data_IF_712238742257
#
_entry.id   IF_712238742257
#
_cell.length_a   1.000
_cell.length_b   1.000
_cell.length_c   1.000
_cell.angle_alpha   90.00
_cell.angle_beta   90.00
_cell.angle_gamma   90.00
#
_symmetry.space_group_name_H-M   'P 1'
#
loop_
_entity.id
_entity.type
_entity.pdbx_description
1 polymer ?
#
# COMPACT_ATOMS: atom_id res chain seq x y z
N UNK A 1 -70.29 -17.09 43.38
CA UNK A 1 -69.60 -18.47 44.35
C UNK A 1 -68.91 -18.77 43.32
N UNK A 2 -67.90 -19.22 43.87
CA UNK A 2 -66.25 -19.46 42.47
C UNK A 2 -65.96 -19.02 41.33
N UNK A 3 -65.25 -17.78 41.36
CA UNK A 3 -63.90 -18.22 41.33
C UNK A 3 -63.03 -18.95 40.75
N UNK A 4 -62.14 -18.64 39.54
CA UNK A 4 -61.81 -19.71 39.00
C UNK A 4 -60.60 -18.47 37.86
N UNK A 5 -58.96 -18.31 38.25
CA UNK A 5 -58.37 -17.63 37.68
C UNK A 5 -57.86 -18.78 37.26
N UNK A 6 -57.72 -18.59 35.16
CA UNK A 6 -56.97 -18.93 34.37
C UNK A 6 -55.80 -18.84 34.08
N UNK A 7 -54.27 -18.84 34.57
CA UNK A 7 -53.21 -18.79 34.04
C UNK A 7 -53.17 -18.90 32.88
N UNK A 8 -52.91 -17.54 31.95
CA UNK A 8 -52.55 -18.26 30.49
C UNK A 8 -50.68 -17.61 30.44
N UNK A 9 -50.19 -18.83 30.42
CA UNK A 9 -48.63 -19.46 29.84
C UNK A 9 -48.74 -18.59 28.68
N UNK A 10 -48.73 -17.29 28.27
CA UNK A 10 -48.08 -17.20 27.14
C UNK A 10 -46.96 -17.15 26.39
N UNK A 11 -46.67 -18.26 26.11
CA UNK A 11 -45.14 -18.87 25.53
C UNK A 11 -44.63 -17.51 24.04
N UNK A 12 -43.18 -16.85 25.43
CA UNK A 12 -42.56 -15.18 24.28
C UNK A 12 -41.83 -16.95 22.95
N UNK A 13 -42.28 -16.81 21.89
CA UNK A 13 -41.62 -17.65 20.41
C UNK A 13 -40.64 -16.27 20.18
N UNK A 14 -39.54 -16.88 20.60
CA UNK A 14 -38.12 -16.01 20.19
C UNK A 14 -38.48 -16.07 18.86
N UNK A 15 -38.60 -15.11 17.90
CA UNK A 15 -38.12 -14.99 16.92
C UNK A 15 -36.77 -15.16 16.19
N UNK A 16 -36.36 -16.74 15.86
CA UNK A 16 -35.18 -16.44 15.39
C UNK A 16 -35.45 -15.67 14.20
N UNK A 17 -34.24 -14.77 14.21
CA UNK A 17 -33.90 -14.11 12.97
C UNK A 17 -32.67 -14.98 12.31
N UNK A 18 -33.76 -15.91 10.93
CA UNK A 18 -33.15 -16.81 10.28
C UNK A 18 -32.03 -15.71 9.30
N UNK A 19 -30.85 -15.60 9.61
CA UNK A 19 -29.76 -15.25 8.91
C UNK A 19 -30.18 -15.85 7.22
N UNK A 20 -30.32 -15.02 6.41
CA UNK A 20 -30.32 -15.56 4.94
C UNK A 20 -29.06 -15.42 4.63
N UNK A 21 -28.76 -16.51 4.59
CA UNK A 21 -27.30 -17.03 4.01
C UNK A 21 -27.87 -16.05 2.49
N UNK A 22 -27.28 -15.29 1.79
CA UNK A 22 -27.21 -15.01 0.30
C UNK A 22 -27.01 -16.18 -0.21
N UNK A 23 -27.13 -16.25 -1.29
CA UNK A 23 -27.31 -17.38 -1.95
C UNK A 23 -25.17 -17.53 -1.97
N UNK A 24 -24.70 -18.81 -1.89
CA UNK A 24 -23.08 -19.07 -2.50
C UNK A 24 -23.19 -18.59 -3.89
N UNK A 25 -22.09 -17.73 -4.08
CA UNK A 25 -22.43 -17.34 -5.99
C UNK A 25 -21.32 -18.58 -6.29
N UNK A 26 -21.83 -19.23 -7.31
CA UNK A 26 -21.12 -20.32 -7.77
C UNK A 26 -19.47 -19.67 -8.78
N UNK A 27 -18.55 -20.14 -8.25
CA UNK A 27 -17.35 -19.37 -8.39
C UNK A 27 -16.42 -18.36 -7.55
N UNK A 28 -17.57 -18.20 -5.94
CA UNK A 28 -16.76 -17.14 -5.03
C UNK A 28 -15.35 -18.24 -4.57
N UNK A 29 -14.42 -18.08 -4.95
CA UNK A 29 -13.30 -18.56 -4.35
C UNK A 29 -12.58 -17.48 -3.37
N UNK A 30 -13.26 -16.68 -2.79
CA UNK A 30 -13.17 -15.32 -1.36
C UNK A 30 -14.15 -15.81 0.02
N UNK A 31 -13.97 -16.17 0.54
CA UNK A 31 -14.30 -16.29 2.38
C UNK A 31 -15.00 -15.45 2.63
N UNK A 32 -16.13 -15.80 3.00
CA UNK A 32 -17.54 -14.71 3.69
C UNK A 32 -16.69 -13.41 4.25
N UNK A 33 -17.38 -11.81 4.21
CA UNK A 33 -16.35 -11.31 5.08
C UNK A 33 -16.18 -11.40 6.82
N UNK A 34 -15.32 -11.51 7.90
CA UNK A 34 -15.31 -11.45 8.88
C UNK A 34 -14.58 -9.71 9.01
N UNK A 35 -15.11 -9.51 10.35
CA UNK A 35 -14.94 -8.18 11.00
C UNK A 35 -13.64 -8.57 11.65
N UNK A 36 -12.56 -7.39 10.86
CA UNK A 36 -11.42 -7.35 11.69
C UNK A 36 -11.47 -6.25 13.12
N UNK A 37 -12.52 -5.27 12.67
CA UNK A 37 -12.48 -4.24 14.12
C UNK A 37 -13.79 -3.51 14.00
N UNK A 38 -14.09 -3.64 15.33
CA UNK A 38 -15.73 -2.47 15.38
C UNK A 38 -15.39 -1.29 15.34
N UNK A 39 -14.38 -0.53 14.92
CA UNK A 39 -14.09 0.70 14.23
C UNK A 39 -13.24 0.97 13.17
N UNK A 40 -13.49 1.88 12.69
CA UNK A 40 -12.93 2.32 11.63
C UNK A 40 -11.60 2.73 11.73
N UNK A 41 -10.99 2.65 10.12
CA UNK A 41 -9.15 3.30 10.10
C UNK A 41 -9.32 3.97 8.70
N UNK A 42 -7.98 4.19 8.47
CA UNK A 42 -7.43 4.61 7.24
C UNK A 42 -6.17 4.15 6.91
N UNK A 43 -5.11 3.72 6.27
CA UNK A 43 -4.04 3.37 5.58
C UNK A 43 -4.15 2.00 6.13
N UNK A 44 -5.15 1.63 5.94
CA UNK A 44 -4.66 -0.20 6.23
C UNK A 44 -3.69 -1.07 5.02
N UNK A 45 -2.99 -1.67 6.17
CA UNK A 45 -1.80 -2.36 5.50
C UNK A 45 -1.79 -3.93 6.07
N UNK A 46 -1.69 -4.83 5.07
CA UNK A 46 -1.57 -6.28 5.87
C UNK A 46 -0.50 -7.09 4.87
N UNK A 47 0.29 -7.27 5.97
CA UNK A 47 1.80 -8.26 6.06
C UNK A 47 1.23 -9.09 4.54
N UNK A 48 2.43 -9.40 4.04
CA UNK A 48 2.22 -10.83 2.60
C UNK A 48 1.53 -11.82 2.63
N UNK A 49 1.88 -12.49 3.58
CA UNK A 49 1.03 -13.68 3.81
C UNK A 49 -0.38 -13.41 4.49
N UNK A 50 -1.04 -11.98 4.60
CA UNK A 50 -2.29 -11.91 5.02
C UNK A 50 -2.45 -12.34 6.77
N UNK A 51 -1.21 -12.53 7.47
CA UNK A 51 -1.34 -13.03 8.96
C UNK A 51 -1.56 -11.26 9.66
N UNK A 52 -1.47 -10.14 9.62
CA UNK A 52 -1.38 -8.99 10.09
C UNK A 52 -1.71 -8.59 9.65
N UNK A 53 -2.95 -7.65 9.93
CA UNK A 53 -3.09 -6.17 9.93
C UNK A 53 -2.99 -5.46 10.37
N UNK A 54 -2.83 -4.08 10.36
CA UNK A 54 -2.49 -2.55 11.32
C UNK A 54 -3.33 -1.63 10.43
N UNK A 55 -3.83 -0.74 10.92
CA UNK A 55 -4.44 0.67 9.92
C UNK A 55 -4.39 1.95 11.18
N UNK A 56 -4.73 3.08 11.15
CA UNK A 56 -4.48 4.21 11.55
C UNK A 56 -6.42 4.39 12.14
N UNK A 57 -6.16 4.03 13.34
CA UNK A 57 -7.85 3.75 14.12
C UNK A 57 -7.82 5.33 14.23
N UNK A 58 -7.93 6.12 13.12
CA UNK A 58 -8.68 7.58 12.83
C UNK A 58 -9.43 6.83 11.34
N UNK A 59 -10.37 7.89 11.25
CA UNK A 59 -11.68 8.28 10.21
C UNK A 59 -10.72 9.05 8.62
N UNK A 60 -9.99 9.94 9.52
CA UNK A 60 -9.10 10.87 8.26
C UNK A 60 -7.56 11.11 9.56
N UNK A 61 -6.78 11.73 8.91
CA UNK A 61 -5.20 12.12 9.02
C UNK A 61 -4.63 11.50 10.46
N UNK A 62 -3.88 12.02 11.25
CA UNK A 62 -2.97 11.32 11.91
C UNK A 62 -3.66 10.71 13.10
N UNK A 63 -2.60 9.40 14.04
CA UNK A 63 -3.87 9.06 14.88
C UNK A 63 -3.00 8.00 15.50
N UNK A 64 -3.44 6.68 16.60
CA UNK A 64 -2.90 6.14 17.18
C UNK A 64 -2.77 4.80 15.90
N UNK A 65 -2.01 4.06 16.08
CA UNK A 65 -1.79 2.58 15.30
C UNK A 65 -2.21 1.68 15.76
N UNK A 66 -3.44 0.87 15.33
CA UNK A 66 -4.01 -0.42 15.73
C UNK A 66 -3.40 -2.04 14.64
N UNK A 67 -3.41 -3.18 15.50
CA UNK A 67 -2.89 -4.21 14.76
C UNK A 67 -3.72 -5.45 15.43
N UNK A 68 -4.16 -6.07 14.64
CA UNK A 68 -4.98 -7.92 14.88
C UNK A 68 -3.74 -8.65 13.81
N UNK A 69 -3.78 -9.97 14.36
CA UNK A 69 -3.59 -11.13 13.89
C UNK A 69 -4.53 -12.55 13.77
N UNK A 70 -4.33 -12.94 12.07
CA UNK A 70 -5.45 -13.81 11.74
C UNK A 70 -5.25 -14.98 12.38
N UNK A 71 -5.82 -15.65 12.95
CA UNK A 71 -6.16 -16.81 13.79
C UNK A 71 -5.61 -18.60 12.80
N UNK A 72 -7.27 -18.20 12.24
CA UNK A 72 -7.57 -19.26 11.25
C UNK A 72 -8.73 -18.90 11.26
N UNK A 73 -9.43 -19.77 9.40
CA UNK A 73 -10.35 -19.67 9.25
C UNK A 73 -11.91 -19.68 10.17
N UNK A 74 -11.68 -20.65 11.26
CA UNK A 74 -12.42 -21.01 12.23
C UNK A 74 -12.76 -20.01 13.18
N UNK A 75 -11.08 -19.27 13.45
CA UNK A 75 -11.29 -18.49 14.72
C UNK A 75 -11.03 -16.97 14.32
N UNK A 76 -10.81 -16.72 12.75
CA UNK A 76 -11.23 -15.62 12.86
C UNK A 76 -9.31 -14.85 13.16
N UNK A 77 -9.96 -13.34 13.24
CA UNK A 77 -9.12 -12.21 13.72
C UNK A 77 -9.13 -12.52 15.47
N UNK A 78 -7.64 -12.24 15.81
CA UNK A 78 -7.35 -11.69 17.24
C UNK A 78 -8.29 -10.69 17.81
N UNK A 79 -8.48 -9.90 18.93
CA UNK A 79 -8.75 -8.96 19.62
C UNK A 79 -7.48 -7.78 18.92
N UNK A 80 -7.96 -6.64 17.99
CA UNK A 80 -7.44 -5.83 18.05
C UNK A 80 -6.08 -5.36 19.35
N UNK A 81 -5.61 -4.86 18.87
CA UNK A 81 -4.58 -3.87 20.03
C UNK A 81 -4.00 -2.84 19.42
N UNK A 82 -3.47 -2.26 20.04
CA UNK A 82 -2.82 -0.84 20.05
C UNK A 82 -1.12 -0.95 19.72
N UNK A 83 -0.62 -0.75 18.93
CA UNK A 83 0.71 -0.06 19.03
C UNK A 83 1.53 0.69 20.00
N UNK A 84 1.87 0.45 21.21
CA UNK A 84 2.44 1.64 22.54
C UNK A 84 3.17 2.49 21.65
N UNK A 85 3.17 3.66 22.21
CA UNK A 85 3.96 4.74 21.57
C UNK A 85 3.50 5.29 20.18
N UNK A 86 2.54 4.48 19.33
CA UNK A 86 2.12 4.55 17.87
C UNK A 86 1.17 5.85 18.23
N UNK A 87 1.48 7.46 18.32
CA UNK A 87 0.40 8.12 18.73
C UNK A 87 0.52 9.37 17.19
N UNK A 88 -0.48 9.86 16.68
CA UNK A 88 0.13 10.99 15.41
C UNK A 88 0.90 10.33 14.39
N UNK A 89 0.51 9.34 14.26
CA UNK A 89 0.70 8.39 12.83
C UNK A 89 -0.02 8.94 11.93
N UNK A 90 0.82 9.21 11.04
CA UNK A 90 0.14 9.49 9.24
C UNK A 90 0.21 8.65 8.24
N UNK A 91 1.46 8.07 8.05
CA UNK A 91 2.13 6.88 7.56
C UNK A 91 2.42 5.57 8.14
N UNK A 92 1.99 4.32 7.57
CA UNK A 92 1.97 3.50 7.81
C UNK A 92 2.54 2.18 7.16
N UNK A 93 3.72 1.48 7.37
CA UNK A 93 4.08 0.16 6.54
C UNK A 93 4.67 -0.86 7.05
N UNK A 94 3.88 -2.24 6.97
CA UNK A 94 4.43 -3.54 7.73
C UNK A 94 5.19 -4.27 7.01
N UNK A 95 6.31 -4.60 7.26
CA UNK A 95 6.90 -5.96 7.09
C UNK A 95 6.18 -6.97 6.55
N UNK A 96 6.61 -8.05 5.53
CA UNK A 96 6.32 -9.36 5.15
C UNK A 96 5.46 -10.35 5.88
N UNK A 97 6.26 -10.72 6.73
CA UNK A 97 6.50 -11.09 8.08
C UNK A 97 5.03 -11.08 9.25
N UNK A 98 4.82 -9.23 9.19
CA UNK A 98 3.99 -8.12 9.95
C UNK A 98 4.64 -8.29 11.50
N UNK A 99 5.96 -8.35 11.13
CA UNK A 99 6.49 -8.66 12.93
C UNK A 99 6.93 -6.64 12.73
N UNK A 100 6.96 -6.50 12.14
CA UNK A 100 7.52 -4.56 12.02
C UNK A 100 6.40 -3.89 11.10
N UNK A 101 6.76 -2.70 11.73
CA UNK A 101 5.46 -1.42 11.65
C UNK A 101 6.59 -0.05 11.54
N UNK A 102 6.81 0.79 10.53
CA UNK A 102 7.37 1.71 10.00
C UNK A 102 6.55 2.80 10.38
N UNK A 103 6.45 3.84 10.84
CA UNK A 103 5.02 4.80 11.17
C UNK A 103 6.04 6.16 11.16
N UNK A 104 5.04 6.76 10.37
CA UNK A 104 5.45 8.30 9.81
C UNK A 104 4.73 9.49 11.25
N UNK A 105 5.48 10.45 11.49
CA UNK A 105 4.85 11.06 12.63
C UNK A 105 5.30 12.36 12.34
N UNK A 106 4.29 13.18 11.94
CA UNK A 106 4.74 15.33 11.66
C UNK A 106 5.26 15.63 12.34
N UNK A 107 6.83 16.04 12.05
CA UNK A 107 7.30 17.01 12.97
C UNK A 107 8.38 16.17 13.81
N UNK A 108 8.39 14.82 14.21
CA UNK A 108 9.04 14.08 15.40
C UNK A 108 10.20 13.00 13.92
N UNK A 109 9.45 12.83 13.02
CA UNK A 109 10.20 11.66 11.97
C UNK A 109 9.51 9.94 11.74
N UNK A 110 10.29 9.43 11.66
CA UNK A 110 10.21 8.13 11.96
C UNK A 110 9.84 6.80 12.57
N UNK A 111 8.73 5.90 13.65
CA UNK A 111 8.89 5.28 14.49
C UNK A 111 9.13 3.76 14.06
N UNK A 112 9.87 3.31 14.84
CA UNK A 112 9.79 2.00 14.42
C UNK A 112 8.99 0.81 15.66
N UNK A 113 8.24 0.01 15.59
CA UNK A 113 7.91 -0.65 16.59
C UNK A 113 7.60 -2.38 15.56
N UNK A 114 8.66 -2.81 16.82
CA UNK A 114 8.83 -4.79 16.92
C UNK A 114 7.81 -5.60 17.39
N UNK A 115 7.17 -6.57 16.59
CA UNK A 115 6.35 -7.93 17.51
C UNK A 115 7.21 -9.02 17.70
N UNK A 116 7.01 -9.44 18.78
CA UNK A 116 7.55 -10.50 19.77
C UNK A 116 6.74 -11.45 19.94
N UNK A 117 6.36 -12.46 19.15
CA UNK A 117 4.95 -13.36 19.29
C UNK A 117 4.09 -12.66 18.68
N UNK A 118 3.07 -12.19 20.13
CA UNK A 118 1.78 -11.88 19.94
C UNK A 118 1.34 -10.65 20.11
N UNK A 119 2.86 -9.78 21.08
CA UNK A 119 2.88 -8.51 21.55
C UNK A 119 3.89 -7.65 20.58
N UNK A 120 3.17 -6.23 20.45
CA UNK A 120 4.18 -5.25 20.06
C UNK A 120 4.79 -4.61 21.01
N UNK A 121 6.09 -4.38 21.02
CA UNK A 121 6.55 -3.44 22.14
C UNK A 121 6.48 -1.98 21.42
N UNK A 122 7.33 -0.89 22.32
CA UNK A 122 6.91 0.01 22.00
C UNK A 122 7.38 1.22 21.04
N UNK A 123 6.71 1.39 19.85
CA UNK A 123 7.18 2.20 19.26
C UNK A 123 8.37 2.91 19.41
N UNK A 124 9.81 2.66 19.28
CA UNK A 124 10.77 4.06 18.59
C UNK A 124 11.24 4.89 17.62
N UNK A 125 11.86 5.85 18.08
CA UNK A 125 12.66 6.62 16.85
C UNK A 125 13.76 5.98 16.42
N UNK A 126 13.26 5.26 15.00
CA UNK A 126 14.28 5.16 14.15
C UNK A 126 14.98 5.97 13.41
N UNK A 127 13.93 7.32 12.61
CA UNK A 127 14.59 8.07 12.41
C UNK A 127 14.17 9.48 12.58
N UNK A 128 14.69 10.34 13.50
CA UNK A 128 14.56 11.67 13.88
C UNK A 128 14.75 13.07 12.81
N UNK A 129 13.58 13.67 12.92
CA UNK A 129 13.95 14.82 12.47
C UNK A 129 12.23 15.57 11.90
N UNK A 130 12.17 16.75 12.14
CA UNK A 130 10.87 17.45 11.15
C UNK A 130 10.67 17.41 10.11
N UNK A 131 12.04 17.29 9.18
CA UNK A 131 12.47 17.75 8.14
C UNK A 131 12.45 16.51 7.10
N UNK A 132 11.85 15.21 7.64
CA UNK A 132 12.38 14.09 6.87
C UNK A 132 10.94 13.67 6.50
N UNK A 133 11.32 12.74 5.54
CA UNK A 133 9.64 12.48 4.71
C UNK A 133 10.30 11.41 3.78
N UNK A 134 8.83 10.71 3.71
CA UNK A 134 8.59 9.31 2.43
C UNK A 134 9.71 8.27 2.52
N UNK A 135 9.52 8.08 4.01
CA UNK A 135 10.24 6.67 4.37
C UNK A 135 9.69 5.41 3.70
N UNK A 136 10.77 4.31 3.19
CA UNK A 136 10.26 3.22 2.79
C UNK A 136 10.86 2.37 3.31
N UNK A 137 10.56 1.22 3.45
CA UNK A 137 11.08 -0.11 4.04
C UNK A 137 11.05 -1.43 3.29
N UNK A 138 11.84 -1.77 3.28
CA UNK A 138 12.21 -3.57 2.55
C UNK A 138 11.35 -4.29 3.09
N UNK A 139 10.96 -5.18 2.40
CA UNK A 139 9.77 -6.40 2.47
C UNK A 139 10.06 -7.33 4.03
N UNK A 140 11.36 -7.45 4.26
CA UNK A 140 11.68 -8.26 5.61
C UNK A 140 12.45 -6.86 6.49
N UNK A 141 11.89 -5.72 6.26
CA UNK A 141 12.80 -4.76 7.24
C UNK A 141 13.75 -4.79 7.62
N UNK A 142 14.78 -5.09 6.56
CA UNK A 142 16.22 -4.84 6.71
C UNK A 142 16.92 -3.53 5.82
N UNK A 143 16.25 -2.58 4.93
CA UNK A 143 16.68 -1.35 4.56
C UNK A 143 15.43 -0.33 4.68
N UNK A 144 15.82 0.79 5.14
CA UNK A 144 14.61 1.74 5.05
C UNK A 144 15.43 3.11 4.68
N UNK A 145 14.93 3.71 3.55
CA UNK A 145 14.92 4.88 3.17
C UNK A 145 14.60 5.99 3.24
N UNK A 146 14.86 7.16 3.17
CA UNK A 146 14.39 8.41 3.29
C UNK A 146 14.87 9.31 2.38
N UNK A 147 13.99 10.68 2.82
CA UNK A 147 14.41 11.76 1.91
C UNK A 147 14.42 12.79 3.04
N UNK A 148 16.01 13.00 3.29
CA UNK A 148 16.09 14.46 4.16
C UNK A 148 16.35 15.95 3.72
N UNK A 149 15.00 16.82 4.27
CA UNK A 149 15.36 17.86 3.54
C UNK A 149 16.07 18.81 4.94
N UNK A 150 16.48 18.68 5.72
CA UNK A 150 17.23 19.29 6.72
C UNK A 150 18.52 20.12 5.96
N UNK A 151 18.19 21.43 6.17
CA UNK A 151 19.11 22.35 5.46
C UNK A 151 19.27 22.69 3.96
N UNK A 152 18.05 22.07 3.37
CA UNK A 152 17.77 21.97 2.15
C UNK A 152 16.61 23.43 1.97
N UNK A 153 16.96 24.02 0.76
CA UNK A 153 16.46 25.10 0.22
C UNK A 153 16.50 25.28 -1.12
N UNK A 154 15.10 25.76 -1.27
CA UNK A 154 14.72 26.92 -3.20
C UNK A 154 15.37 28.04 -3.24
N UNK A 155 15.69 29.19 -2.34
CA UNK A 155 16.21 30.22 -2.82
C UNK A 155 17.19 31.24 -1.68
N UNK A 156 17.97 31.75 -2.02
CA UNK A 156 18.65 31.90 -2.99
C UNK A 156 19.51 31.17 -3.87
N UNK A 157 20.08 29.88 -2.65
CA UNK A 157 21.12 28.84 -3.70
C UNK A 157 20.10 27.78 -3.63
N UNK A 158 20.16 27.02 -4.55
CA UNK A 158 19.50 25.10 -4.60
C UNK A 158 20.32 24.72 -3.48
N UNK A 159 20.23 24.40 -2.06
CA UNK A 159 20.60 23.27 -1.67
C UNK A 159 19.81 22.15 -1.64
N UNK A 160 19.87 20.97 -2.32
CA UNK A 160 19.24 19.73 -2.29
C UNK A 160 19.05 19.20 -1.20
N UNK A 161 17.88 18.38 -1.19
CA UNK A 161 17.38 17.27 -0.01
C UNK A 161 18.57 16.23 -0.69
N UNK A 162 18.67 15.32 0.90
CA UNK A 162 19.63 13.95 0.45
C UNK A 162 18.55 12.67 0.73
N UNK A 163 18.63 12.18 -0.07
CA UNK A 163 18.04 10.39 0.16
C UNK A 163 19.27 9.60 0.74
N UNK A 164 18.71 9.33 2.24
CA UNK A 164 19.42 8.54 3.26
C UNK A 164 18.91 7.04 3.13
N UNK A 165 19.59 5.89 3.90
CA UNK A 165 19.38 4.62 3.90
C UNK A 165 20.04 4.38 5.19
N UNK A 166 19.47 3.32 6.09
CA UNK A 166 19.84 2.83 7.08
C UNK A 166 19.61 1.23 6.70
N UNK A 167 20.89 0.27 7.66
CA UNK A 167 20.63 -1.39 7.19
C UNK A 167 20.53 -1.84 8.34
N UNK A 168 19.74 -2.91 8.63
CA UNK A 168 19.48 -3.56 9.96
C UNK A 168 20.36 -5.29 10.00
N UNK A 169 21.55 -4.84 10.71
CA UNK A 169 22.11 -6.04 11.29
C UNK A 169 21.49 -7.33 11.72
N UNK A 170 22.14 -8.76 11.28
CA UNK A 170 20.76 -10.10 11.94
C UNK A 170 20.72 -9.75 13.61
N UNK A 171 21.38 -9.29 14.15
CA UNK A 171 20.69 -8.71 15.73
C UNK A 171 20.59 -7.68 15.97
N UNK A 172 19.32 -7.00 14.91
CA UNK A 172 17.94 -6.29 15.16
C UNK A 172 18.94 -4.78 15.19
N UNK A 173 20.03 -4.66 15.09
CA UNK A 173 20.58 -3.20 14.91
C UNK A 173 20.77 -2.44 13.94
N UNK A 174 20.19 -0.94 13.61
CA UNK A 174 20.14 -0.72 13.23
C UNK A 174 21.78 0.43 12.32
N UNK A 175 22.22 0.61 11.20
CA UNK A 175 23.35 1.10 11.18
C UNK A 175 23.17 2.97 11.19
N UNK A 176 24.00 3.59 11.24
CA UNK A 176 23.77 4.99 11.31
C UNK A 176 23.54 5.41 9.31
N UNK A 177 23.10 6.39 9.10
CA UNK A 177 22.56 7.12 8.55
C UNK A 177 23.23 6.86 6.94
N UNK A 178 23.46 6.56 5.90
CA UNK A 178 24.83 6.77 4.61
C UNK A 178 23.91 7.68 3.47
N UNK A 179 24.35 8.48 3.54
CA UNK A 179 23.47 9.40 1.99
C UNK A 179 23.73 8.60 0.56
N UNK A 180 22.87 8.33 0.13
CA UNK A 180 23.00 7.27 -1.12
C UNK A 180 22.66 8.58 -2.70
N UNK A 181 22.18 9.66 -2.20
CA UNK A 181 22.54 10.83 -3.52
C UNK A 181 21.13 11.80 -3.00
N UNK A 182 21.66 12.75 -4.05
CA UNK A 182 20.95 13.77 -3.95
C UNK A 182 19.19 13.98 -4.44
N UNK A 183 18.25 15.08 -4.16
CA UNK A 183 16.88 15.23 -4.92
C UNK A 183 16.42 16.69 -5.20
N UNK A 184 16.08 17.04 -5.89
CA UNK A 184 15.30 18.19 -5.84
C UNK A 184 14.99 18.83 -4.90
N UNK A 185 15.11 19.88 -4.54
CA UNK A 185 14.62 20.97 -3.29
C UNK A 185 13.03 20.94 -3.89
N UNK A 186 12.13 20.33 -3.32
CA UNK A 186 10.71 20.70 -2.93
C UNK A 186 10.33 21.22 -2.00
N UNK A 187 9.29 22.30 -2.06
CA UNK A 187 8.61 22.68 -0.44
C UNK A 187 8.52 21.35 0.35
N UNK A 188 8.67 21.20 1.51
CA UNK A 188 8.10 19.71 2.39
C UNK A 188 7.07 19.98 2.48
N UNK A 189 5.74 20.42 1.98
CA UNK A 189 4.34 20.23 1.93
C UNK A 189 3.52 20.11 0.46
N UNK A 190 4.31 19.87 -0.48
CA UNK A 190 3.88 19.68 -1.95
C UNK A 190 4.35 18.47 -2.58
N UNK A 191 3.32 17.13 -2.46
CA UNK A 191 3.77 16.27 -3.40
C UNK A 191 4.88 15.18 -3.18
N UNK A 192 4.76 13.91 -3.31
CA UNK A 192 5.17 12.59 -3.17
C UNK A 192 6.86 12.88 -3.49
N UNK A 193 7.54 12.83 -2.39
CA UNK A 193 8.50 12.58 -2.16
C UNK A 193 9.19 11.18 -3.21
N UNK A 194 9.86 11.77 -4.43
CA UNK A 194 9.78 11.38 -5.40
C UNK A 194 11.11 9.93 -5.95
N UNK A 195 11.10 9.01 -4.87
CA UNK A 195 11.83 7.85 -4.12
C UNK A 195 10.47 6.87 -4.16
N UNK A 196 11.86 5.63 -4.88
CA UNK A 196 11.01 4.09 -4.09
C UNK A 196 11.81 3.33 -3.71
N UNK A 197 11.69 2.44 -2.97
CA UNK A 197 12.64 1.45 -2.70
C UNK A 197 11.85 0.11 -3.21
N UNK A 198 12.92 -0.68 -3.86
CA UNK A 198 12.50 -1.99 -4.16
C UNK A 198 12.40 -3.10 -3.39
N UNK A 199 11.37 -3.91 -3.59
CA UNK A 199 10.69 -4.68 -2.39
C UNK A 199 11.60 -5.17 -1.33
N UNK A 200 12.73 -6.10 -2.42
CA UNK A 200 13.97 -6.89 -1.69
C UNK A 200 14.93 -5.85 -1.21
N UNK A 201 14.47 -4.72 -0.89
CA UNK A 201 15.66 -3.73 -0.35
C UNK A 201 16.95 -3.55 -1.22
N UNK A 202 17.07 -3.86 -2.15
CA UNK A 202 18.46 -3.62 -3.34
C UNK A 202 19.09 -2.95 -4.29
N UNK A 203 17.52 -2.20 -4.47
CA UNK A 203 17.24 -0.84 -5.64
C UNK A 203 16.47 0.49 -4.68
N UNK A 204 17.20 1.95 -4.44
CA UNK A 204 16.35 2.60 -4.37
C UNK A 204 16.43 3.50 -5.75
N UNK A 205 15.70 4.01 -6.27
CA UNK A 205 15.31 4.76 -7.31
C UNK A 205 14.74 6.31 -6.79
N UNK A 206 15.28 7.78 -7.22
CA UNK A 206 14.58 8.78 -6.92
C UNK A 206 15.11 9.27 -8.27
N UNK A 207 14.38 10.54 -8.21
CA UNK A 207 14.53 11.84 -8.83
C UNK A 207 15.54 12.52 -8.51
N UNK A 208 16.74 13.28 -9.23
CA UNK A 208 17.61 14.20 -8.49
C UNK A 208 17.40 15.81 -9.08
N UNK A 209 18.46 16.11 -8.94
CA UNK A 209 18.01 18.22 -8.77
C UNK A 209 18.63 18.57 -10.43
N UNK A 210 18.66 17.41 -11.38
CA UNK A 210 18.92 17.24 -12.85
C UNK A 210 18.23 17.02 -13.49
N UNK A 211 16.65 16.72 -12.85
CA UNK A 211 15.08 16.60 -13.45
C UNK A 211 16.07 15.27 -14.14
N UNK A 212 16.85 13.95 -13.69
CA UNK A 212 16.89 12.61 -13.82
C UNK A 212 16.51 11.59 -13.03
N UNK A 213 15.81 10.97 -13.64
CA UNK A 213 15.84 9.25 -12.26
C UNK A 213 17.02 9.22 -12.07
N UNK A 214 16.89 8.80 -11.12
CA UNK A 214 19.07 7.98 -10.32
C UNK A 214 18.09 6.84 -10.05
N UNK A 215 19.15 5.52 -9.95
CA UNK A 215 18.99 4.67 -8.89
C UNK A 215 20.57 3.94 -8.42
N UNK A 216 20.16 3.47 -7.12
CA UNK A 216 21.45 3.06 -6.76
C UNK A 216 21.03 1.66 -5.94
N UNK A 217 22.23 0.56 -6.94
CA UNK A 217 22.24 -0.69 -6.07
C UNK A 217 22.94 -1.04 -5.05
N UNK A 218 22.19 -1.70 -4.05
CA UNK A 218 22.78 -2.58 -2.68
C UNK A 218 23.44 -3.44 -3.37
N UNK A 219 24.75 -3.40 -2.63
CA UNK A 219 25.94 -4.99 -2.97
C UNK A 219 26.24 -5.07 -1.71
N UNK A 220 25.85 -6.70 -1.05
CA UNK A 220 25.96 -6.34 0.24
C UNK A 220 25.95 -5.33 1.82
N UNK A 221 26.47 -4.62 1.55
CA UNK A 221 25.77 -3.31 2.34
C UNK A 221 26.20 -1.85 1.65
N UNK A 222 26.62 -2.19 1.25
CA UNK A 222 27.64 -0.90 0.11
C UNK A 222 26.35 -0.20 -1.11
N UNK A 223 25.90 1.08 -1.05
CA UNK A 223 25.34 1.46 -1.90
C UNK A 223 26.14 1.82 -3.11
N UNK A 224 26.05 0.98 -3.98
CA UNK A 224 26.67 1.49 -5.89
C UNK A 224 26.46 3.38 -5.97
N UNK A 225 27.72 3.63 -6.62
CA UNK A 225 27.51 4.71 -7.61
C UNK A 225 26.22 4.78 -8.25
N UNK A 226 25.37 5.90 -8.06
CA UNK A 226 24.11 6.30 -9.04
C UNK A 226 24.30 6.63 -10.29
N UNK A 227 23.03 5.29 -11.24
CA UNK A 227 23.17 5.33 -12.32
C UNK A 227 21.63 6.04 -12.87
N UNK A 228 21.74 6.59 -14.29
CA UNK A 228 20.51 7.27 -14.52
C UNK A 228 20.06 6.34 -15.31
N UNK A 229 18.56 6.13 -14.74
CA UNK A 229 17.39 5.34 -15.05
C UNK A 229 16.84 5.77 -16.50
N UNK A 230 16.74 7.44 -16.40
CA UNK A 230 16.28 7.91 -17.56
C UNK A 230 16.30 9.92 -17.52
N UNK A 231 16.54 10.28 -18.58
CA UNK A 231 16.15 11.67 -18.32
C UNK A 231 15.10 12.68 -18.72
N UNK A 232 14.64 12.85 -17.82
CA UNK A 232 13.23 13.72 -17.90
C UNK A 232 13.23 14.96 -18.68
N UNK A 233 12.00 15.44 -19.76
CA UNK A 233 11.91 16.40 -20.27
C UNK A 233 12.13 17.67 -19.34
N UNK A 234 12.79 18.66 -19.28
CA UNK A 234 13.09 19.44 -18.03
C UNK A 234 11.73 20.44 -18.54
N UNK A 235 10.62 21.01 -19.16
CA UNK A 235 9.86 21.46 -19.28
C UNK A 235 8.36 20.73 -18.18
N UNK A 236 8.80 19.56 -18.07
CA UNK A 236 7.70 18.52 -16.74
C UNK A 236 8.88 18.98 -15.24
N UNK A 237 7.63 19.55 -14.55
CA UNK A 237 7.99 20.23 -13.16
C UNK A 237 8.77 18.50 -12.27
N UNK A 238 8.37 17.61 -12.32
CA UNK A 238 8.96 16.51 -11.78
C UNK A 238 8.26 15.40 -12.14
N UNK A 239 8.25 14.08 -10.74
CA UNK A 239 7.12 13.31 -11.33
C UNK A 239 5.95 13.08 -10.39
N UNK A 240 4.99 12.22 -11.46
CA UNK A 240 3.87 12.07 -10.82
C UNK A 240 3.58 11.15 -10.08
N UNK A 241 4.32 10.34 -10.60
CA UNK A 241 4.40 8.60 -10.02
C UNK A 241 5.87 8.20 -10.29
N UNK A 242 6.29 7.06 -9.24
CA UNK A 242 7.53 6.50 -9.20
C UNK A 242 7.15 5.19 -8.42
N UNK A 243 7.36 3.99 -9.43
CA UNK A 243 7.50 2.54 -8.41
C UNK A 243 8.82 2.07 -9.02
N UNK A 244 9.36 1.20 -8.16
CA UNK A 244 10.20 -0.14 -8.75
C UNK A 244 9.63 -1.40 -8.33
N UNK A 245 10.37 -2.25 -9.29
CA UNK A 245 9.76 -3.64 -8.94
C UNK A 245 10.37 -4.51 -8.02
N UNK A 246 9.58 -5.38 -7.39
CA UNK A 246 10.26 -6.01 -6.54
C UNK A 246 11.54 -6.40 -6.32
N UNK A 247 12.36 -7.09 -7.37
CA UNK A 247 13.90 -7.68 -7.35
C UNK A 247 14.51 -6.19 -7.80
N UNK A 248 14.01 -4.98 -7.98
CA UNK A 248 14.80 -3.86 -8.13
C UNK A 248 14.84 -3.64 -9.56
N UNK A 249 14.73 -3.94 -10.63
CA UNK A 249 15.07 -4.69 -12.15
C UNK A 249 14.30 -3.42 -13.22
N UNK A 250 12.95 -3.50 -12.62
CA UNK A 250 11.98 -2.02 -13.42
C UNK A 250 11.10 -1.26 -12.63
N UNK A 251 11.53 0.07 -13.65
CA UNK A 251 11.51 0.82 -12.95
C UNK A 251 9.83 1.69 -13.89
N UNK A 252 9.17 2.54 -13.12
CA UNK A 252 8.09 3.14 -13.67
C UNK A 252 7.72 4.42 -13.19
N UNK A 253 7.43 5.24 -14.07
CA UNK A 253 7.07 6.55 -13.84
C UNK A 253 5.89 7.30 -14.45
N UNK A 254 6.05 8.27 -14.46
CA UNK A 254 4.77 9.40 -15.00
C UNK A 254 5.58 10.46 -14.99
N UNK A 255 6.19 11.31 -15.89
CA UNK A 255 6.37 12.38 -15.78
C UNK A 255 5.40 13.54 -15.52
N UNK A 256 5.59 14.65 -14.70
CA UNK A 256 4.39 15.58 -14.68
C UNK A 256 3.58 15.79 -15.44
N UNK A 257 2.65 16.58 -16.17
CA UNK A 257 2.09 16.81 -17.12
C UNK A 257 2.47 16.20 -18.34
N UNK A 258 2.25 14.41 -18.34
CA UNK A 258 3.02 14.06 -19.50
C UNK A 258 2.00 12.96 -19.01
N UNK A 259 1.06 12.61 -20.02
CA UNK A 259 -0.06 11.56 -19.55
C UNK A 259 0.37 9.99 -20.20
N UNK A 260 1.66 9.89 -19.77
CA UNK A 260 2.30 8.40 -19.93
C UNK A 260 2.96 7.86 -19.55
N UNK A 261 2.29 6.93 -19.29
CA UNK A 261 3.20 5.64 -18.28
C UNK A 261 4.39 5.29 -18.87
N UNK A 262 5.86 5.35 -18.38
CA UNK A 262 7.17 4.73 -18.96
C UNK A 262 7.60 3.66 -18.14
N UNK A 263 8.24 2.95 -18.94
CA UNK A 263 8.96 1.60 -18.03
C UNK A 263 10.73 1.53 -18.56
N UNK A 264 11.68 1.62 -17.77
CA UNK A 264 12.82 1.15 -17.90
C UNK A 264 13.44 -0.07 -17.75
N UNK A 265 14.19 -1.53 -17.82
CA UNK A 265 14.29 -2.52 -17.15
C UNK A 265 15.98 -2.68 -17.23
N UNK A 266 16.14 -3.27 -16.22
CA UNK A 266 17.98 -3.15 -16.01
C UNK A 266 18.31 -4.89 -16.27
N UNK A 267 18.83 -5.13 -17.52
CA UNK A 267 19.67 -6.39 -17.91
C UNK A 267 21.02 -6.09 -17.39
N UNK A 268 21.88 -5.32 -18.12
CA UNK A 268 23.23 -5.18 -18.25
C UNK A 268 23.78 -3.93 -18.08
N UNK A 269 22.45 -3.30 -17.61
CA UNK A 269 22.14 -1.52 -17.52
C UNK A 269 20.74 -1.11 -17.83
N UNK A 270 20.49 -0.25 -17.79
CA UNK A 270 19.03 0.59 -17.64
C UNK A 270 18.46 0.73 -19.31
N UNK A 271 17.82 0.10 -19.82
CA UNK A 271 17.40 0.09 -20.89
C UNK A 271 16.47 1.47 -21.42
N UNK A 272 16.83 2.01 -22.72
CA UNK A 272 15.41 2.94 -23.23
C UNK A 272 14.39 2.39 -22.66
N UNK A 273 13.59 3.63 -22.32
CA UNK A 273 12.16 3.97 -21.91
C UNK A 273 11.22 3.51 -22.94
N UNK A 274 9.86 2.61 -22.06
CA UNK A 274 8.74 1.86 -22.99
C UNK A 274 8.05 2.52 -22.65
N UNK A 275 7.35 2.98 -23.48
CA UNK A 275 5.46 3.52 -23.08
C UNK A 275 5.10 2.38 -22.89
N UNK A 276 3.99 2.24 -22.01
CA UNK A 276 3.27 1.23 -21.63
C UNK A 276 1.95 2.01 -21.77
N UNK A 277 1.28 2.86 -21.88
CA UNK A 277 0.32 3.56 -22.26
C UNK A 277 0.14 4.95 -22.48
N UNK A 278 -0.76 5.91 -22.95
CA UNK A 278 -0.85 7.02 -23.27
C UNK A 278 -2.57 7.41 -22.60
N UNK A 279 -2.59 6.78 -21.91
CA UNK A 279 -4.35 7.03 -21.31
C UNK A 279 -4.48 8.33 -20.39
N UNK A 280 -3.73 8.66 -20.17
CA UNK A 280 -3.76 9.96 -18.58
C UNK A 280 -4.04 9.25 -17.58
N UNK A 281 -3.04 8.55 -17.05
CA UNK A 281 -3.69 7.13 -15.98
C UNK A 281 -3.16 8.36 -14.50
N UNK A 282 -4.70 8.43 -13.64
CA UNK A 282 -5.16 9.35 -12.82
C UNK A 282 -4.76 9.00 -11.49
N UNK A 283 -5.29 7.80 -11.21
CA UNK A 283 -4.97 6.85 -9.67
C UNK A 283 -3.96 5.19 -10.01
N UNK A 284 -2.68 5.59 -10.15
CA UNK A 284 -1.67 4.50 -10.22
C UNK A 284 -1.17 3.56 -9.30
N UNK A 285 -1.66 2.55 -9.49
CA UNK A 285 -1.06 1.23 -8.22
C UNK A 285 -0.24 -0.07 -8.75
N UNK A 286 0.81 0.00 -8.66
CA UNK A 286 1.75 -1.09 -8.94
C UNK A 286 1.45 -2.18 -7.93
N UNK A 287 1.90 -3.31 -8.55
CA UNK A 287 1.39 -4.54 -7.32
C UNK A 287 2.83 -4.64 -6.86
N UNK A 288 3.32 -5.24 -5.85
CA UNK A 288 4.53 -5.90 -5.60
C UNK A 288 5.53 -6.32 -6.08
N UNK A 289 5.54 -7.10 -6.93
CA UNK A 289 6.32 -7.21 -8.04
C UNK A 289 6.15 -6.61 -9.48
N UNK A 290 5.49 -5.59 -10.02
CA UNK A 290 5.24 -4.28 -10.58
C UNK A 290 5.19 -5.14 -11.81
N UNK A 291 4.36 -6.61 -11.84
CA UNK A 291 4.00 -7.49 -13.14
C UNK A 291 2.59 -6.96 -13.42
N UNK A 292 2.01 -5.87 -12.43
CA UNK A 292 0.46 -5.92 -12.39
C UNK A 292 0.62 -4.87 -12.13
N UNK A 293 -0.50 -3.23 -13.45
CA UNK A 293 -0.45 -2.21 -12.65
C UNK A 293 -1.94 -2.04 -12.72
N UNK A 294 -2.47 -1.25 -12.38
CA UNK A 294 -3.95 -0.90 -11.65
C UNK A 294 -3.92 0.47 -11.95
N UNK A 295 -4.79 1.09 -12.94
CA UNK A 295 -4.96 2.43 -13.25
C UNK A 295 -6.12 2.90 -13.35
N UNK A 296 -6.69 4.48 -13.21
CA UNK A 296 -8.01 4.66 -13.94
C UNK A 296 -7.34 6.05 -15.20
N UNK A 297 -8.02 5.74 -16.44
CA UNK A 297 -7.57 6.60 -17.51
C UNK A 297 -8.07 7.78 -17.28
N UNK A 298 -8.03 8.71 -18.01
CA UNK A 298 -8.69 10.29 -18.27
C UNK A 298 -10.13 10.33 -18.38
N UNK A 299 -10.74 8.85 -18.74
CA UNK A 299 -12.03 9.05 -19.22
C UNK A 299 -13.02 8.40 -18.00
N UNK A 300 -11.86 8.17 -16.66
CA UNK A 300 -12.52 7.46 -15.40
C UNK A 300 -12.55 6.13 -16.08
N UNK A 301 -12.43 5.36 -16.88
CA UNK A 301 -12.47 3.86 -16.24
C UNK A 301 -11.00 2.94 -16.23
N UNK A 302 -11.59 1.92 -15.30
CA UNK A 302 -10.52 1.27 -14.73
C UNK A 302 -10.18 0.20 -15.86
N UNK A 303 -8.30 0.41 -15.73
CA UNK A 303 -7.34 -0.32 -16.96
C UNK A 303 -6.83 -1.19 -16.08
N UNK A 304 -6.26 -2.44 -16.25
CA UNK A 304 -5.33 -3.48 -15.88
C UNK A 304 -4.52 -3.72 -17.06
N UNK A 305 -3.32 -3.61 -16.62
CA UNK A 305 -1.86 -4.22 -17.06
C UNK A 305 -1.22 -5.09 -16.63
N UNK A 306 -0.77 -5.93 -17.51
CA UNK A 306 -0.51 -7.43 -16.74
C UNK A 306 1.15 -7.54 -17.54
N UNK A 307 2.28 -8.25 -17.16
CA UNK A 307 3.09 -8.62 -17.60
C UNK A 307 3.56 -10.32 -17.81
N UNK A 308 3.60 -10.34 -19.30
CA UNK A 308 3.50 -11.96 -18.97
C UNK A 308 4.60 -12.53 -19.77
N UNK A 309 5.26 -13.54 -20.38
CA UNK A 309 6.27 -14.02 -21.02
C UNK A 309 6.45 -13.30 -22.28
N UNK A 310 5.41 -12.67 -23.14
CA UNK A 310 5.44 -12.27 -24.23
C UNK A 310 5.19 -10.85 -23.94
N UNK A 311 5.82 -9.79 -23.23
CA UNK A 311 5.56 -8.64 -22.58
C UNK A 311 4.67 -8.24 -22.07
N UNK A 312 3.85 -6.60 -22.09
CA UNK A 312 2.94 -6.49 -21.59
C UNK A 312 1.53 -6.44 -22.56
N UNK A 313 0.76 -7.14 -21.57
CA UNK A 313 -0.96 -7.08 -22.28
C UNK A 313 -1.22 -5.62 -22.86
N UNK A 314 -2.31 -5.73 -23.78
CA UNK A 314 -2.95 -4.38 -23.67
C UNK A 314 -3.81 -4.61 -22.57
N UNK A 315 -4.17 -3.14 -22.67
CA UNK A 315 -4.96 -2.90 -21.32
C UNK A 315 -6.64 -3.57 -21.41
N UNK A 316 -6.85 -4.36 -20.67
CA UNK A 316 -8.00 -4.70 -20.66
C UNK A 316 -9.10 -3.48 -19.91
N UNK A 317 -9.49 -2.89 -20.72
CA UNK A 317 -9.60 -1.97 -20.90
C UNK A 317 -12.05 -1.34 -20.97
N UNK A 318 -12.11 -2.32 -19.83
CA UNK A 318 -13.47 -2.51 -19.80
C UNK A 318 -14.12 -3.19 -18.51
N UNK A 319 -14.06 -2.71 -17.65
CA UNK A 319 -15.06 -2.94 -16.40
C UNK A 319 -15.98 -1.97 -15.30
N UNK A 320 -15.29 -0.66 -15.44
CA UNK A 320 -16.26 0.26 -14.55
C UNK A 320 -15.76 1.49 -14.82
N UNK A 321 -16.61 2.45 -15.27
CA UNK A 321 -16.54 3.55 -14.85
C UNK A 321 -16.60 4.49 -12.88
N UNK A 322 -15.88 4.94 -12.88
CA UNK A 322 -15.77 5.68 -11.27
C UNK A 322 -15.25 4.99 -10.60
N UNK A 323 -14.05 3.74 -10.89
CA UNK A 323 -13.09 3.24 -9.85
C UNK A 323 -12.93 4.96 -9.27
N UNK A 324 -12.73 4.73 -7.27
CA UNK A 324 -12.29 5.95 -6.78
C UNK A 324 -10.65 5.51 -5.98
N UNK A 325 -10.68 4.07 -5.63
CA UNK A 325 -9.45 3.80 -4.90
C UNK A 325 -9.44 2.21 -5.27
N UNK A 326 -7.69 1.94 -5.39
CA UNK A 326 -7.10 0.85 -6.44
C UNK A 326 -6.36 0.35 -5.21
N UNK A 327 -6.16 -0.92 -4.72
CA UNK A 327 -5.17 -1.25 -4.17
C UNK A 327 -4.73 -2.57 -4.95
N UNK A 328 -3.61 -3.11 -5.25
CA UNK A 328 -2.89 -3.90 -5.90
C UNK A 328 -2.29 -4.93 -5.63
N UNK A 329 -2.39 -6.34 -5.56
CA UNK A 329 -1.32 -7.53 -5.28
C UNK A 329 -1.02 -8.07 -6.46
N UNK A 330 0.01 -9.02 -6.45
CA UNK A 330 0.34 -10.07 -7.76
C UNK A 330 -0.81 -10.62 -8.49
N UNK A 331 -1.20 -10.85 -7.81
CA UNK A 331 -2.61 -11.81 -8.28
C UNK A 331 -3.98 -11.24 -8.16
N UNK A 332 -4.47 -10.26 -7.65
CA UNK A 332 -5.61 -9.87 -6.71
C UNK A 332 -5.23 -8.17 -7.10
N UNK A 333 -6.27 -7.35 -7.41
CA UNK A 333 -6.62 -6.14 -7.30
C UNK A 333 -7.74 -5.91 -7.06
N UNK A 334 -8.20 -5.02 -5.80
CA UNK A 334 -9.37 -4.57 -5.01
C UNK A 334 -9.95 -3.16 -5.91
N UNK A 335 -10.70 -2.69 -5.78
CA UNK A 335 -11.08 -1.50 -6.28
C UNK A 335 -12.68 -1.34 -5.56
N UNK A 336 -12.81 -0.13 -5.31
CA UNK A 336 -14.22 0.86 -5.37
C UNK A 336 -14.83 1.58 -6.13
N UNK A 337 -15.98 1.29 -6.15
CA UNK A 337 -16.56 1.88 -7.27
C UNK A 337 -17.41 2.85 -6.75
N UNK A 338 -17.81 4.27 -7.25
CA UNK A 338 -18.59 5.08 -6.94
C UNK A 338 -20.21 5.18 -7.71
N UNK A 339 -21.10 4.53 -7.10
CA UNK A 339 -22.35 5.09 -7.47
C UNK A 339 -23.14 5.81 -6.77
N UNK A 340 -24.09 6.33 -7.37
CA UNK A 340 -25.21 7.52 -6.48
C UNK A 340 -25.36 6.61 -5.21
N UNK A 341 -25.45 7.00 -3.90
CA UNK A 341 -25.21 6.65 -2.54
C UNK A 341 -25.02 5.00 -1.97
N UNK A 342 -23.97 4.51 -2.75
CA UNK A 342 -22.87 2.87 -2.56
C UNK A 342 -21.58 3.16 -3.23
N UNK A 343 -21.03 2.51 -2.28
CA UNK A 343 -19.65 2.52 -3.04
C UNK A 343 -19.01 0.60 -3.21
N UNK A 344 -18.80 0.20 -4.21
CA UNK A 344 -19.20 -1.46 -4.18
C UNK A 344 -17.43 -1.76 -4.57
N UNK A 345 -16.97 -2.70 -3.31
CA UNK A 345 -16.22 -3.15 -3.69
C UNK A 345 -16.00 -4.69 -4.18
N UNK A 346 -14.97 -4.15 -5.26
CA UNK A 346 -14.57 -5.65 -6.12
C UNK A 346 -13.29 -5.81 -6.17
N UNK A 347 -13.24 -7.20 -6.35
CA UNK A 347 -11.94 -7.96 -6.40
C UNK A 347 -12.09 -8.67 -7.72
N UNK A 348 -10.68 -8.08 -8.20
CA UNK A 348 -10.04 -9.23 -9.92
C UNK A 348 -9.14 -9.54 -9.26
N UNK A 349 -9.13 -11.27 -9.62
CA UNK A 349 -8.03 -11.96 -9.45
C UNK A 349 -7.77 -12.82 -10.90
N UNK A 350 -5.92 -13.00 -10.85
CA UNK A 350 -4.90 -13.50 -12.03
C UNK A 350 -5.20 -14.68 -11.85
N UNK A 351 -5.38 -15.49 -12.49
CA UNK A 351 -5.05 -16.99 -13.04
C UNK A 351 -5.22 -17.45 -13.64
N UNK A 352 -4.44 -18.59 -14.08
CA UNK A 352 -4.13 -19.37 -14.78
C UNK A 352 -3.67 -18.15 -16.18
N UNK A 353 -2.59 -17.59 -15.96
CA UNK A 353 -2.97 -16.50 -17.41
C UNK A 353 -4.05 -15.22 -17.89
N UNK A 354 -4.64 -15.28 -16.61
CA UNK A 354 -5.87 -13.98 -17.32
C UNK A 354 -6.14 -13.96 -16.14
N UNK A 355 -6.89 -12.49 -15.99
CA UNK A 355 -7.76 -11.99 -15.19
C UNK A 355 -9.22 -12.57 -15.22
N UNK A 356 -9.41 -13.01 -13.80
CA UNK A 356 -11.19 -13.79 -13.96
C UNK A 356 -12.05 -12.60 -13.46
N UNK A 357 -13.51 -12.56 -13.69
CA UNK A 357 -14.47 -12.05 -13.62
C UNK A 357 -14.45 -11.08 -12.34
N UNK A 358 -14.88 -10.26 -11.78
CA UNK A 358 -14.56 -9.77 -10.34
C UNK A 358 -15.70 -10.22 -9.14
N UNK A 359 -15.27 -10.64 -8.37
CA UNK A 359 -15.86 -10.91 -7.32
C UNK A 359 -16.33 -9.30 -5.90
N UNK A 360 -17.71 -9.60 -6.05
CA UNK A 360 -18.05 -8.48 -5.13
C UNK A 360 -18.10 -8.31 -3.93
N UNK A 361 -17.58 -7.93 -2.84
CA UNK A 361 -17.71 -8.32 -1.51
C UNK A 361 -18.20 -7.55 -0.75
N UNK A 362 -18.21 -6.01 -1.20
CA UNK A 362 -19.39 -5.00 -0.24
C UNK A 362 -19.91 -4.07 -1.10
N UNK A 363 -20.83 -3.58 -0.43
CA UNK A 363 -22.06 -2.20 -1.52
C UNK A 363 -21.48 -1.37 -0.86
N UNK A 364 -20.37 -0.91 0.83
CA UNK A 364 -20.59 0.19 1.16
C UNK A 364 -18.79 0.38 1.73
N UNK A 365 -17.97 -0.18 0.79
CA UNK A 365 -16.64 -0.52 1.24
C UNK A 365 -15.92 1.18 0.71
N UNK A 366 -14.96 1.56 1.64
CA UNK A 366 -13.95 2.30 1.02
C UNK A 366 -12.15 1.99 1.30
N UNK A 367 -11.52 2.75 0.82
CA UNK A 367 -9.76 1.96 1.18
C UNK A 367 -9.66 0.86 1.48
N UNK A 368 -9.70 0.11 0.44
CA UNK A 368 -8.98 -1.21 0.16
C UNK A 368 -8.04 -1.55 0.41
N UNK A 369 -7.40 -2.74 0.79
CA UNK A 369 -6.16 -2.72 0.99
C UNK A 369 -6.31 -4.56 0.64
N UNK A 370 -4.73 -5.20 -0.20
CA UNK A 370 -4.64 -6.25 -0.44
C UNK A 370 -3.46 -6.81 0.02
N UNK A 371 -3.25 -7.46 0.52
CA UNK A 371 -1.89 -8.63 1.30
C UNK A 371 -1.29 -8.64 -0.09
N UNK A 372 0.19 -8.35 0.18
CA UNK A 372 0.89 -8.71 -1.49
C UNK A 372 0.71 -10.20 -2.06
N UNK A 373 0.38 -11.02 -1.53
CA UNK A 373 0.32 -12.86 -1.81
C UNK A 373 -1.26 -12.68 -2.37
N UNK A 374 -1.93 -11.70 -2.26
CA UNK A 374 -3.35 -12.06 -3.44
C UNK A 374 -4.30 -12.80 -2.63
N UNK A 375 -4.56 -13.26 -1.90
CA UNK A 375 -5.35 -13.73 -0.87
C UNK A 375 -6.14 -13.03 0.09
N UNK A 376 -5.75 -11.74 0.71
CA UNK A 376 -6.42 -11.17 1.33
C UNK A 376 -6.73 -10.04 1.33
N UNK A 377 -8.10 -9.18 1.49
CA UNK A 377 -8.31 -8.21 1.01
C UNK A 377 -9.40 -7.73 2.74
N UNK A 378 -8.76 -6.29 3.07
CA UNK A 378 -9.32 -5.55 4.01
C UNK A 378 -9.88 -4.36 3.24
N UNK A 379 -11.16 -3.78 4.06
CA UNK A 379 -11.41 -2.44 3.56
C UNK A 379 -12.35 -2.26 4.61
N UNK A 380 -13.36 -0.59 4.88
CA UNK A 380 -13.22 -0.42 5.66
C UNK A 380 -15.13 -0.20 5.33
N UNK A 381 -16.03 -0.60 5.91
CA UNK A 381 -17.41 -0.45 5.76
C UNK A 381 -18.41 0.07 6.83
N UNK A 382 -19.03 1.04 6.89
CA UNK A 382 -19.40 2.01 7.85
C UNK A 382 -18.29 2.69 8.73
N UNK A 383 -19.01 2.62 9.76
CA UNK A 383 -17.44 2.90 11.01
C UNK A 383 -16.73 1.40 11.02
N UNK A 384 -16.39 0.15 10.48
CA UNK A 384 -15.96 -0.79 11.00
C UNK A 384 -14.79 -1.47 9.44
N UNK A 385 -14.29 -2.18 10.00
CA UNK A 385 -12.84 -2.42 9.02
C UNK A 385 -13.64 -4.36 9.00
N UNK A 386 -13.51 -4.35 7.81
CA UNK A 386 -13.73 -5.82 7.01
C UNK A 386 -12.36 -6.89 6.78
N UNK A 387 -12.68 -7.81 6.33
CA UNK A 387 -11.89 -8.59 5.64
C UNK A 387 -11.99 -9.46 5.21
N UNK A 388 -11.65 -9.97 4.16
CA UNK A 388 -12.33 -11.70 3.49
C UNK A 388 -10.68 -12.29 3.06
N UNK A 389 -10.73 -13.40 2.51
CA UNK A 389 -9.93 -14.22 2.49
C UNK A 389 -9.98 -15.54 1.28
N UNK A 390 -9.36 -15.67 0.41
CA UNK A 390 -9.55 -16.54 -0.58
C UNK A 390 -8.58 -18.18 0.11
#
# INVERSE_FOLDING_TARGET
>A
MKSLRRLLIGSTVAVAVIAVAAPAHAGSTWGSPQQLSPSSGHAIQISDYGGVAAWIATNAGAGPVRAARYRSTAKGWSKTVAIPGATGVSELQISADGNYALMGVAGTGYLLAQRTGTTWGAAQTLIAGSEVAGAQMSRDARVVVWVDWTGSQTTPVIIPGTVKSMLRADDGTWSAPVVVGTVLPGPASDFRTPMALSRNGSTVVWMDETSKIRSSRLLGTVWQAPDTVATLNPLYEGLEYLAVERDGNDVLWISAGDDYLYMSEYISGWQAAQELSSAGPNTIVTAPNARTIAYTDSDGYFQLLSRTASGWTSPVKRVMRGATQIAAANAAVATTEKRPGKSVLRVYTYSKGAWKAPVKLSTKAKRPAVAPGGKTVAWVSGSRIYTSKR
#
